data_IF_722518944831
#
_entry.id   IF_722518944831
#
_cell.length_a   1.000
_cell.length_b   1.000
_cell.length_c   1.000
_cell.angle_alpha   90.00
_cell.angle_beta   90.00
_cell.angle_gamma   90.00
#
_symmetry.space_group_name_H-M   'P 1'
#
loop_
_entity.id
_entity.type
_entity.pdbx_description
1 polymer ?
#
# COMPACT_ATOMS: atom_id res chain seq x y z
N UNK A 1 -20.99 -11.26 9.75
CA UNK A 1 -19.68 -12.12 9.49
C UNK A 1 -19.37 -11.56 11.04
N UNK A 2 -18.60 -12.17 12.09
CA UNK A 2 -17.70 -12.61 13.35
C UNK A 2 -16.67 -13.07 13.49
N UNK A 3 -16.08 -12.16 13.95
CA UNK A 3 -14.70 -12.18 13.84
C UNK A 3 -14.24 -13.46 15.04
N UNK A 4 -13.58 -14.28 15.28
CA UNK A 4 -13.67 -15.63 16.51
C UNK A 4 -12.13 -15.12 16.68
N UNK A 5 -12.06 -15.03 17.98
CA UNK A 5 -10.18 -14.92 18.68
C UNK A 5 -9.23 -14.05 18.49
N UNK A 6 -9.41 -13.22 17.19
CA UNK A 6 -8.94 -12.77 16.16
C UNK A 6 -7.55 -13.61 15.43
N UNK A 7 -8.23 -14.32 15.01
CA UNK A 7 -7.65 -15.34 14.34
C UNK A 7 -8.20 -16.30 13.06
N UNK A 8 -9.92 -16.05 13.09
CA UNK A 8 -11.03 -16.25 12.21
C UNK A 8 -12.21 -16.09 11.86
N UNK A 9 -12.49 -15.86 10.58
CA UNK A 9 -13.87 -15.27 10.64
C UNK A 9 -14.85 -16.41 10.48
N UNK A 10 -16.04 -16.18 10.79
CA UNK A 10 -17.16 -16.69 10.46
C UNK A 10 -17.95 -16.44 9.61
N UNK A 11 -18.35 -16.44 8.13
CA UNK A 11 -19.62 -15.95 7.46
C UNK A 11 -20.84 -16.47 7.17
N UNK A 12 -21.88 -15.69 7.21
CA UNK A 12 -22.80 -16.32 6.79
C UNK A 12 -22.97 -15.80 5.28
N UNK A 13 -23.72 -16.71 4.28
CA UNK A 13 -23.74 -17.08 2.99
C UNK A 13 -24.62 -17.59 2.56
N UNK A 14 -25.09 -17.05 1.34
CA UNK A 14 -25.64 -17.47 0.77
C UNK A 14 -25.06 -18.61 -0.43
N UNK A 15 -24.25 -18.60 -0.71
CA UNK A 15 -23.44 -19.97 -1.57
C UNK A 15 -21.90 -20.18 -0.64
N UNK A 16 -21.73 -20.90 0.48
CA UNK A 16 -20.89 -21.03 0.97
C UNK A 16 -19.46 -21.70 0.09
N UNK A 17 -20.23 -22.41 -0.73
CA UNK A 17 -19.07 -23.04 -1.38
C UNK A 17 -18.16 -22.10 -2.37
N UNK A 18 -18.54 -20.77 -3.10
CA UNK A 18 -17.76 -20.03 -3.22
C UNK A 18 -16.94 -19.92 -2.61
N UNK A 19 -17.00 -19.27 -1.49
CA UNK A 19 -15.98 -19.68 -0.42
C UNK A 19 -14.86 -20.36 -0.35
N UNK A 20 -15.42 -21.88 -0.14
CA UNK A 20 -14.19 -22.98 -0.06
C UNK A 20 -13.77 -23.43 -1.14
N UNK A 21 -14.10 -23.04 -2.17
CA UNK A 21 -13.69 -23.32 -3.63
C UNK A 21 -12.22 -22.29 -3.54
N UNK A 22 -12.62 -21.31 -3.36
CA UNK A 22 -11.76 -20.22 -3.75
C UNK A 22 -10.33 -20.78 -2.69
N UNK A 23 -11.10 -20.26 -1.59
CA UNK A 23 -10.15 -20.75 0.02
C UNK A 23 -10.29 -22.34 0.31
N UNK A 24 -9.17 -23.08 0.32
CA UNK A 24 -9.36 -24.08 0.55
C UNK A 24 -9.12 -24.86 1.70
N UNK A 25 -8.69 -24.44 2.21
CA UNK A 25 -8.92 -24.56 3.95
C UNK A 25 -9.35 -23.52 4.38
N UNK A 26 -10.46 -22.94 4.13
CA UNK A 26 -11.62 -22.81 4.69
C UNK A 26 -12.62 -24.09 5.27
N UNK A 27 -13.80 -24.00 5.78
CA UNK A 27 -14.51 -24.94 6.43
C UNK A 27 -15.91 -24.33 6.71
N UNK A 28 -17.01 -25.55 5.85
CA UNK A 28 -18.25 -25.12 6.39
C UNK A 28 -18.44 -26.03 7.43
N UNK A 29 -19.57 -24.99 8.25
CA UNK A 29 -19.73 -25.35 9.69
C UNK A 29 -21.27 -25.65 10.09
N UNK A 30 -22.23 -25.12 8.77
CA UNK A 30 -23.57 -25.18 8.39
C UNK A 30 -23.70 -25.24 7.11
N UNK A 31 -25.03 -25.42 6.65
CA UNK A 31 -25.65 -25.10 5.67
C UNK A 31 -25.06 -23.88 4.89
N UNK A 32 -25.09 -22.54 5.59
CA UNK A 32 -25.09 -21.45 5.05
C UNK A 32 -23.88 -20.39 5.41
N UNK A 33 -22.84 -21.53 6.51
CA UNK A 33 -21.78 -20.81 7.61
C UNK A 33 -20.64 -21.70 7.32
N UNK A 34 -19.15 -20.64 6.47
CA UNK A 34 -17.92 -20.87 6.50
C UNK A 34 -16.93 -20.03 7.88
N UNK A 35 -16.04 -21.13 7.95
CA UNK A 35 -15.06 -20.43 8.81
C UNK A 35 -13.62 -20.63 7.98
N UNK A 36 -13.13 -19.11 7.81
CA UNK A 36 -11.83 -18.76 7.24
C UNK A 36 -11.06 -18.27 8.49
N UNK A 37 -9.97 -18.63 7.47
CA UNK A 37 -8.66 -18.31 8.80
C UNK A 37 -8.90 -16.87 8.38
N UNK A 38 -8.50 -15.76 9.42
CA UNK A 38 -8.06 -14.51 9.30
C UNK A 38 -6.73 -13.95 8.90
N UNK A 39 -6.09 -14.17 7.63
CA UNK A 39 -4.82 -13.54 7.03
C UNK A 39 -5.61 -12.84 6.37
N UNK A 40 -4.44 -12.15 5.78
CA UNK A 40 -4.52 -10.94 4.80
C UNK A 40 -4.74 -11.75 3.09
N UNK A 41 -3.83 -12.55 3.01
CA UNK A 41 -4.29 -13.06 1.53
C UNK A 41 -5.82 -13.74 1.75
N UNK A 42 -6.63 -14.47 2.61
CA UNK A 42 -7.79 -14.52 3.05
C UNK A 42 -9.06 -13.37 3.14
N UNK A 43 -8.45 -12.30 3.68
CA UNK A 43 -9.14 -11.70 3.38
C UNK A 43 -9.38 -10.61 1.97
N UNK A 44 -7.61 -10.86 1.18
CA UNK A 44 -7.89 -10.00 0.06
C UNK A 44 -8.93 -10.97 -1.06
N UNK A 45 -8.80 -12.46 -1.18
CA UNK A 45 -9.73 -13.45 -1.60
C UNK A 45 -10.99 -13.11 -1.50
N UNK A 46 -11.78 -12.61 -0.19
CA UNK A 46 -12.65 -12.73 0.26
C UNK A 46 -13.45 -11.40 -0.18
N UNK A 47 -12.35 -9.96 -0.43
CA UNK A 47 -12.68 -8.55 -1.13
C UNK A 47 -13.13 -8.85 -2.69
N UNK A 48 -12.42 -9.66 -3.40
CA UNK A 48 -11.96 -10.13 -4.67
C UNK A 48 -13.42 -10.96 -5.30
N UNK A 49 -13.91 -11.87 -4.11
CA UNK A 49 -15.11 -12.42 -4.14
C UNK A 49 -16.59 -11.79 -3.84
N UNK A 50 -16.03 -10.18 -3.71
CA UNK A 50 -17.19 -9.10 -2.82
C UNK A 50 -17.86 -9.02 -1.80
N UNK A 51 -17.19 -10.27 -0.77
CA UNK A 51 -17.03 -10.34 0.46
C UNK A 51 -16.36 -9.24 1.55
N UNK A 52 -17.18 -8.12 1.82
CA UNK A 52 -15.78 -6.97 2.68
C UNK A 52 -15.57 -7.99 3.95
N UNK A 53 -14.78 -8.20 3.70
CA UNK A 53 -13.67 -8.82 4.79
C UNK A 53 -12.49 -7.07 5.41
N UNK A 54 -12.35 -6.92 7.09
CA UNK A 54 -11.42 -6.33 7.43
C UNK A 54 -10.13 -6.89 7.40
N UNK A 55 -9.20 -5.91 7.11
CA UNK A 55 -8.30 -6.12 6.63
C UNK A 55 -7.46 -7.10 8.39
N UNK A 56 -6.01 -7.61 8.65
CA UNK A 56 -5.93 -8.57 9.47
C UNK A 56 -5.31 -6.84 10.12
N UNK A 57 -4.97 -5.95 9.56
CA UNK A 57 -3.84 -5.41 10.43
C UNK A 57 -4.73 -4.33 11.24
N UNK A 58 -6.02 -4.25 11.15
CA UNK A 58 -7.25 -3.41 12.35
C UNK A 58 -6.73 -4.27 13.36
N UNK A 59 -6.44 -5.50 13.52
CA UNK A 59 -5.80 -6.26 15.20
C UNK A 59 -4.91 -6.49 15.33
N UNK A 60 -3.75 -7.30 13.88
CA UNK A 60 -2.38 -7.66 14.54
C UNK A 60 -1.60 -7.22 14.02
N UNK A 61 -1.66 -5.94 13.60
CA UNK A 61 -0.66 -4.82 13.33
C UNK A 61 -0.27 -4.01 14.88
N UNK A 62 0.73 -4.28 15.17
CA UNK A 62 0.88 -3.15 16.50
C UNK A 62 1.58 -1.56 15.25
N UNK A 63 0.75 -0.59 15.74
CA UNK A 63 0.85 0.51 15.14
C UNK A 63 2.08 1.39 15.76
N UNK A 64 3.02 1.37 14.85
CA UNK A 64 4.29 2.04 14.90
C UNK A 64 4.56 3.36 14.76
N UNK A 65 5.26 4.22 15.78
CA UNK A 65 5.27 5.53 15.65
C UNK A 65 5.19 6.34 16.98
N UNK A 66 5.00 7.38 16.99
CA UNK A 66 4.84 7.95 18.49
C UNK A 66 2.59 8.14 18.55
N UNK A 67 2.16 8.12 17.13
CA UNK A 67 0.91 8.61 17.15
C UNK A 67 0.17 7.56 17.26
N UNK A 68 -0.91 7.35 17.77
CA UNK A 68 -1.83 5.85 17.40
C UNK A 68 -2.78 6.90 16.16
N UNK A 69 -3.14 5.90 15.20
CA UNK A 69 -4.17 6.30 13.86
C UNK A 69 -5.44 6.63 14.78
N UNK A 70 -5.97 7.40 13.84
CA UNK A 70 -7.75 8.05 13.78
C UNK A 70 -8.14 6.89 13.17
N UNK A 71 -9.52 6.61 13.43
CA UNK A 71 -10.37 5.36 12.82
C UNK A 71 -10.52 5.45 11.16
N UNK A 72 -10.11 6.74 10.81
CA UNK A 72 -10.44 6.75 9.31
C UNK A 72 -9.11 6.18 8.79
N UNK A 73 -7.86 6.76 9.25
CA UNK A 73 -6.45 6.31 9.08
C UNK A 73 -6.58 4.51 9.25
N UNK A 74 -6.99 3.72 10.26
CA UNK A 74 -6.83 2.59 10.30
C UNK A 74 -7.48 1.84 9.17
N UNK A 75 -8.94 2.41 8.88
CA UNK A 75 -10.07 2.07 7.39
C UNK A 75 -9.32 2.06 6.31
N UNK A 76 -8.56 3.41 5.95
CA UNK A 76 -7.55 3.77 4.91
C UNK A 76 -6.25 2.78 4.75
N UNK A 77 -5.68 2.67 6.02
CA UNK A 77 -4.76 1.57 5.88
C UNK A 77 -5.59 0.25 5.89
N UNK A 78 -6.36 -0.29 6.48
CA UNK A 78 -6.82 -1.45 6.00
C UNK A 78 -7.54 -1.72 4.31
N UNK A 79 -7.73 -0.73 3.96
CA UNK A 79 -7.85 -0.74 2.60
C UNK A 79 -7.13 -1.00 1.59
N UNK A 80 -5.75 -0.21 1.84
CA UNK A 80 -4.94 -0.08 1.08
C UNK A 80 -4.00 -1.60 0.99
N UNK A 81 -4.17 -2.02 2.01
CA UNK A 81 -3.39 -3.79 2.66
C UNK A 81 -4.46 -4.88 1.55
N UNK A 82 -5.64 -4.54 1.47
CA UNK A 82 -6.70 -5.29 0.87
C UNK A 82 -6.73 -5.05 -0.70
N UNK A 83 -6.20 -3.94 -1.05
CA UNK A 83 -6.48 -3.46 -2.73
C UNK A 83 -4.38 -3.46 -3.52
N UNK A 84 -4.36 -4.14 -3.92
CA UNK A 84 -2.99 -4.49 -4.56
C UNK A 84 -3.09 -2.89 -5.40
N UNK A 85 -3.82 -2.51 -6.46
CA UNK A 85 -4.07 -1.26 -6.95
C UNK A 85 -5.47 -0.12 -6.51
N UNK A 86 -5.17 1.17 -5.68
CA UNK A 86 -5.95 1.70 -5.36
C UNK A 86 -6.08 2.93 -5.59
N UNK A 87 -6.74 3.41 -5.46
CA UNK A 87 -7.11 4.90 -5.34
C UNK A 87 -7.69 5.63 -3.72
N UNK A 88 -6.98 6.38 -3.52
CA UNK A 88 -6.98 7.07 -2.11
C UNK A 88 -7.48 8.34 -2.41
N UNK A 89 -8.51 8.77 -2.11
CA UNK A 89 -8.86 9.97 -2.21
C UNK A 89 -9.74 10.69 -1.38
N UNK A 90 -8.99 10.67 0.17
CA UNK A 90 -9.02 11.24 1.67
C UNK A 90 -9.28 12.93 1.54
N UNK A 91 -9.14 13.63 1.85
CA UNK A 91 -8.96 15.47 1.61
C UNK A 91 -7.93 15.34 2.68
N UNK A 92 -7.03 16.81 1.52
CA UNK A 92 -6.17 17.14 2.85
C UNK A 92 -6.45 17.10 4.28
N UNK A 93 -4.74 17.14 4.80
CA UNK A 93 -4.83 16.64 6.66
C UNK A 93 -5.21 15.83 6.87
N UNK A 94 -5.83 14.92 6.48
CA UNK A 94 -6.30 13.62 7.08
C UNK A 94 -5.20 12.50 7.65
N UNK A 95 -3.94 12.78 7.23
CA UNK A 95 -3.00 11.62 7.43
C UNK A 95 -3.10 10.43 6.40
N UNK A 96 -2.70 11.08 5.26
CA UNK A 96 -3.34 9.80 4.04
C UNK A 96 -1.41 9.04 4.51
N UNK A 97 -0.52 9.74 4.25
CA UNK A 97 0.93 9.63 4.07
C UNK A 97 1.00 8.69 5.68
N UNK A 98 0.48 8.78 6.64
CA UNK A 98 0.78 7.69 7.79
C UNK A 98 0.18 6.76 7.43
N UNK A 99 -0.84 6.68 6.73
CA UNK A 99 -1.68 5.43 6.55
C UNK A 99 -1.16 4.76 5.88
N UNK A 100 -0.79 5.11 4.55
CA UNK A 100 0.00 4.15 3.32
C UNK A 100 1.65 3.99 4.20
N UNK A 101 1.92 4.59 5.18
CA UNK A 101 3.28 3.93 6.19
C UNK A 101 2.55 2.89 6.38
N UNK A 102 1.86 3.23 7.57
CA UNK A 102 1.25 1.98 8.10
C UNK A 102 1.01 0.57 7.70
N UNK A 103 0.28 1.02 6.50
CA UNK A 103 0.08 -0.18 5.31
C UNK A 103 0.93 -0.43 5.02
N UNK A 104 1.86 -0.13 4.17
CA UNK A 104 3.10 -0.65 3.50
C UNK A 104 4.17 -0.90 4.51
N UNK A 105 3.85 -0.72 5.80
CA UNK A 105 5.01 -1.37 6.71
C UNK A 105 4.30 -2.88 7.19
N UNK A 106 2.89 -2.86 6.82
CA UNK A 106 2.46 -3.82 7.73
C UNK A 106 2.35 -5.17 6.04
N UNK A 107 2.28 -4.71 4.73
CA UNK A 107 2.92 -5.50 4.15
C UNK A 107 4.19 -6.00 3.92
N UNK A 108 5.11 -5.48 4.53
CA UNK A 108 5.98 -5.50 4.72
C UNK A 108 6.98 -6.41 5.46
N UNK A 109 5.86 -6.49 6.67
CA UNK A 109 5.86 -7.01 8.07
C UNK A 109 5.38 -8.61 7.29
N UNK A 110 4.25 -8.84 6.66
CA UNK A 110 3.81 -10.04 6.12
C UNK A 110 4.93 -10.86 5.08
N UNK A 111 5.80 -9.79 4.44
CA UNK A 111 6.75 -10.54 3.60
C UNK A 111 6.22 -10.74 1.95
N UNK A 112 5.07 -9.69 1.99
CA UNK A 112 4.47 -9.37 0.83
C UNK A 112 4.73 -8.46 0.03
N UNK A 113 5.68 -6.79 0.28
CA UNK A 113 6.31 -6.00 0.01
C UNK A 113 8.01 -5.85 0.67
N UNK A 114 8.66 -5.97 -0.14
CA UNK A 114 10.37 -5.80 0.10
C UNK A 114 10.64 -4.31 0.06
N UNK A 115 10.48 -3.93 -1.40
CA UNK A 115 10.66 -1.98 -1.59
C UNK A 115 9.52 -1.10 -1.77
N UNK A 116 9.67 -0.13 -1.18
CA UNK A 116 8.46 0.98 -1.94
C UNK A 116 9.16 1.78 -2.36
N UNK A 117 8.96 2.29 -3.30
CA UNK A 117 9.15 3.71 -4.37
C UNK A 117 7.77 4.57 -3.90
N UNK A 118 8.22 5.62 -3.35
CA UNK A 118 7.20 7.07 -3.38
C UNK A 118 7.71 7.67 -4.16
N UNK A 119 6.78 7.74 -5.45
CA UNK A 119 6.44 9.03 -6.26
C UNK A 119 5.53 10.41 -5.58
N UNK A 120 6.36 11.89 -5.07
CA UNK A 120 5.75 12.38 -4.58
C UNK A 120 6.51 14.24 -5.72
N UNK A 121 5.95 15.34 -5.21
CA UNK A 121 6.12 16.58 -5.55
C UNK A 121 7.09 16.96 -5.14
N UNK A 122 8.36 17.58 -5.33
CA UNK A 122 9.66 17.63 -4.25
C UNK A 122 9.51 18.55 -3.53
N UNK A 123 8.43 19.63 -3.34
CA UNK A 123 8.53 20.07 -2.38
C UNK A 123 8.15 19.17 -0.97
N UNK A 124 7.65 17.95 -0.63
CA UNK A 124 7.01 17.22 0.15
C UNK A 124 7.94 16.17 0.67
N UNK A 125 8.90 15.92 -0.40
CA UNK A 125 9.89 14.44 -0.10
C UNK A 125 10.38 14.56 1.17
N UNK A 126 11.17 15.82 1.34
CA UNK A 126 11.75 15.78 2.79
C UNK A 126 10.57 15.86 4.51
N UNK A 127 9.44 17.32 3.87
CA UNK A 127 8.85 17.28 5.15
C UNK A 127 7.71 16.82 5.72
N UNK A 128 6.99 15.81 4.63
CA UNK A 128 6.01 14.98 4.35
C UNK A 128 6.30 13.54 4.33
N UNK A 129 7.40 12.98 3.23
CA UNK A 129 7.67 11.36 3.32
C UNK A 129 8.84 11.30 4.24
N UNK A 130 10.04 12.47 4.42
CA UNK A 130 11.17 11.67 5.17
C UNK A 130 10.60 11.53 6.44
N UNK A 131 10.12 12.43 7.10
CA UNK A 131 9.72 13.11 8.07
C UNK A 131 8.82 12.36 8.49
N UNK A 132 7.69 12.06 8.13
CA UNK A 132 6.95 11.09 8.24
C UNK A 132 6.99 9.56 8.61
N UNK A 133 8.09 8.96 7.68
CA UNK A 133 8.61 7.78 7.69
C UNK A 133 9.56 7.67 9.61
N UNK A 134 10.30 8.77 9.12
CA UNK A 134 10.67 8.95 10.66
C UNK A 134 10.40 8.96 11.91
N UNK A 135 8.62 9.42 11.96
CA UNK A 135 7.79 9.44 13.24
C UNK A 135 7.24 8.08 12.95
N UNK A 136 6.61 7.80 12.12
CA UNK A 136 5.27 6.50 11.73
C UNK A 136 6.20 4.99 11.77
N UNK A 137 7.03 5.11 11.03
CA UNK A 137 8.71 3.94 10.74
C UNK A 137 9.73 3.92 11.21
N UNK A 138 10.00 4.42 12.20
CA UNK A 138 11.11 4.39 12.45
C UNK A 138 12.53 3.22 12.25
N UNK A 139 11.84 2.22 12.18
CA UNK A 139 12.91 0.88 12.38
C UNK A 139 13.14 0.62 10.88
N UNK A 140 12.46 1.55 9.39
CA UNK A 140 12.62 0.79 8.07
C UNK A 140 13.54 2.44 7.81
N UNK A 141 14.22 2.04 6.94
CA UNK A 141 15.38 2.55 6.22
C UNK A 141 14.72 3.90 5.00
N UNK A 142 15.07 4.74 4.84
CA UNK A 142 14.30 5.72 3.99
C UNK A 142 15.60 6.76 3.22
N UNK A 143 15.70 6.53 2.11
CA UNK A 143 16.29 7.53 0.98
C UNK A 143 15.94 8.64 0.30
N UNK A 144 15.93 9.52 0.18
CA UNK A 144 16.09 10.63 -0.70
C UNK A 144 16.13 10.63 -2.02
N UNK A 145 16.13 10.36 -3.10
CA UNK A 145 16.92 10.74 -4.18
C UNK A 145 16.63 11.90 -5.03
N UNK A 146 17.64 12.19 -4.41
CA UNK A 146 17.57 14.39 -5.12
C UNK A 146 19.08 14.68 -5.62
N UNK A 147 19.41 15.45 -6.12
CA UNK A 147 20.78 16.32 -6.11
C UNK A 147 21.23 16.20 -7.82
N UNK A 148 22.43 15.66 -7.55
CA UNK A 148 23.01 15.48 -9.21
C UNK A 148 22.60 14.08 -9.58
N UNK A 149 22.64 13.69 -10.75
CA UNK A 149 22.06 12.06 -11.72
C UNK A 149 22.88 11.07 -10.97
N UNK A 150 24.09 11.43 -10.92
CA UNK A 150 25.00 10.18 -10.78
C UNK A 150 24.52 9.96 -8.76
N UNK A 151 24.21 11.16 -8.12
CA UNK A 151 23.87 10.62 -6.82
C UNK A 151 22.43 10.11 -6.86
N UNK A 152 21.71 10.63 -7.31
CA UNK A 152 19.96 9.92 -7.62
C UNK A 152 20.08 8.74 -7.67
N UNK A 153 21.22 8.00 -8.94
CA UNK A 153 21.12 6.94 -9.51
C UNK A 153 22.10 5.98 -7.97
N UNK A 154 22.91 6.43 -7.12
CA UNK A 154 23.56 5.93 -6.92
C UNK A 154 22.35 5.23 -5.68
N UNK A 155 21.72 6.48 -4.49
CA UNK A 155 20.79 6.91 -3.75
C UNK A 155 19.78 5.20 -4.45
N UNK A 156 19.54 4.98 -5.54
CA UNK A 156 18.51 4.27 -5.40
C UNK A 156 18.77 2.95 -5.30
N UNK A 157 20.14 2.69 -5.57
CA UNK A 157 21.03 1.34 -5.59
C UNK A 157 21.42 0.90 -4.31
N UNK A 158 21.18 1.82 -3.13
CA UNK A 158 21.60 1.58 -1.99
C UNK A 158 21.08 0.74 -1.27
N UNK A 159 19.36 0.06 -1.91
CA UNK A 159 18.58 -1.02 -1.32
C UNK A 159 17.95 0.10 -0.03
N UNK A 160 17.58 1.15 0.42
CA UNK A 160 16.95 1.34 1.42
C UNK A 160 15.63 0.39 1.44
N UNK A 161 14.53 0.36 2.34
CA UNK A 161 13.50 0.04 2.45
C UNK A 161 12.37 1.51 1.57
N UNK A 162 12.40 2.18 2.03
CA UNK A 162 11.69 3.14 0.67
C UNK A 162 12.57 4.08 0.18
N UNK A 163 12.82 4.00 -0.99
CA UNK A 163 13.26 5.23 -2.12
C UNK A 163 12.02 6.40 -2.17
N UNK A 164 12.53 7.69 -1.93
CA UNK A 164 11.44 8.85 -2.23
C UNK A 164 11.96 9.64 -3.47
N UNK A 165 11.32 9.92 -4.92
CA UNK A 165 11.31 10.69 -5.83
C UNK A 165 10.51 11.50 -6.45
N UNK A 166 11.13 12.61 -6.71
CA UNK A 166 10.43 13.34 -7.05
C UNK A 166 9.68 12.71 -8.56
N UNK A 167 8.55 12.87 -9.45
CA UNK A 167 7.76 12.12 -10.27
C UNK A 167 8.14 13.30 -11.70
N UNK A 168 8.81 14.55 -11.47
CA UNK A 168 9.56 15.31 -13.09
C UNK A 168 10.87 14.52 -12.94
N UNK A 169 11.33 13.88 -11.81
CA UNK A 169 12.84 12.97 -12.91
C UNK A 169 12.90 11.93 -12.88
N UNK A 170 11.94 10.94 -13.03
CA UNK A 170 11.93 9.48 -13.28
C UNK A 170 12.54 9.00 -13.93
N UNK A 171 12.62 9.62 -15.30
CA UNK A 171 13.16 9.54 -16.70
C UNK A 171 14.97 9.57 -16.47
N UNK A 172 15.69 10.57 -14.99
CA UNK A 172 17.14 10.25 -15.11
C UNK A 172 17.41 9.02 -14.49
N UNK A 173 16.48 8.45 -13.65
CA UNK A 173 16.73 7.24 -12.56
C UNK A 173 16.21 5.71 -12.99
N UNK A 174 15.33 6.00 -14.00
CA UNK A 174 14.23 5.12 -14.66
C UNK A 174 15.13 3.35 -14.77
N UNK A 175 16.28 3.46 -15.34
CA UNK A 175 16.99 2.23 -15.22
C UNK A 175 16.84 1.81 -13.95
N UNK A 176 17.93 2.45 -13.21
CA UNK A 176 18.35 1.61 -11.78
C UNK A 176 16.68 1.51 -10.94
N UNK A 177 15.47 2.18 -11.45
CA UNK A 177 14.03 2.33 -10.86
C UNK A 177 13.63 0.67 -11.13
N UNK A 178 14.08 0.49 -12.61
CA UNK A 178 13.54 -1.26 -12.77
C UNK A 178 14.43 -2.12 -12.56
N UNK A 179 15.42 -1.87 -11.71
CA UNK A 179 16.05 -2.82 -11.20
C UNK A 179 16.27 -3.04 -9.89
N UNK A 180 15.57 -2.10 -9.38
CA UNK A 180 15.33 -1.79 -7.97
C UNK A 180 14.75 -2.52 -6.95
N UNK A 181 13.73 -3.49 -7.53
CA UNK A 181 12.94 -4.19 -6.71
C UNK A 181 11.92 -3.85 -6.12
N UNK A 182 10.91 -2.81 -6.70
CA UNK A 182 10.11 -2.16 -5.78
C UNK A 182 8.53 -2.69 -6.36
N UNK A 183 8.79 -3.35 -5.04
CA UNK A 183 6.70 -4.30 -5.39
C UNK A 183 5.60 -3.60 -4.72
N UNK A 184 6.08 -2.18 -4.27
CA UNK A 184 4.75 -1.11 -4.13
C UNK A 184 5.52 0.09 -4.39
N UNK A 185 4.70 0.70 -5.33
CA UNK A 185 4.58 2.18 -5.97
C UNK A 185 3.69 3.09 -5.01
N UNK A 186 4.09 3.83 -4.47
CA UNK A 186 2.77 4.93 -3.82
C UNK A 186 3.14 6.50 -4.68
N UNK A 187 2.07 7.10 -5.50
CA UNK A 187 1.97 8.07 -6.21
C UNK A 187 0.91 9.42 -5.05
N UNK A 188 1.96 9.73 -4.58
CA UNK A 188 1.71 11.18 -3.97
C UNK A 188 0.99 12.38 -4.90
N UNK A 189 -0.06 13.03 -4.86
CA UNK A 189 -0.90 14.10 -5.33
C UNK A 189 -1.06 13.62 -6.88
N UNK A 190 -1.29 12.49 -6.73
CA UNK A 190 -2.28 11.66 -8.33
C UNK A 190 -2.46 12.76 -9.42
N UNK A 191 -3.17 13.80 -9.14
CA UNK A 191 -3.67 14.58 -10.10
C UNK A 191 -2.90 15.23 -11.06
N UNK A 192 -1.77 14.92 -10.61
CA UNK A 192 -0.51 15.18 -11.73
C UNK A 192 -0.51 13.60 -12.94
N UNK A 193 -1.02 12.57 -12.63
CA UNK A 193 -1.17 11.73 -13.51
C UNK A 193 -2.44 11.42 -14.26
N UNK A 194 -3.23 11.97 -14.45
CA UNK A 194 -4.95 12.04 -15.13
C UNK A 194 -4.66 12.00 -16.45
N UNK A 195 -3.71 12.05 -17.21
CA UNK A 195 -3.51 12.21 -18.59
C UNK A 195 -2.61 11.09 -18.77
N UNK A 196 -2.85 10.21 -19.42
CA UNK A 196 -1.87 9.15 -20.04
C UNK A 196 -1.20 9.43 -20.94
N UNK A 197 -1.55 9.98 -21.74
CA UNK A 197 -0.67 10.65 -22.79
C UNK A 197 1.02 11.09 -22.34
N UNK A 198 1.02 11.63 -20.88
CA UNK A 198 2.06 12.50 -20.38
C UNK A 198 3.11 11.56 -20.63
N UNK A 199 4.51 12.79 -20.20
CA UNK A 199 5.48 11.75 -20.70
C UNK A 199 5.85 10.97 -19.17
N UNK A 200 5.18 11.96 -17.97
CA UNK A 200 4.98 11.30 -16.68
C UNK A 200 4.74 10.50 -16.10
N UNK A 201 3.29 9.47 -16.90
CA UNK A 201 2.46 8.76 -17.32
C UNK A 201 3.41 7.40 -17.31
N UNK A 202 3.76 8.34 -19.15
CA UNK A 202 4.34 6.77 -19.75
C UNK A 202 6.02 6.13 -19.51
N UNK A 203 6.47 7.09 -18.26
CA UNK A 203 7.60 7.00 -17.50
C UNK A 203 7.04 5.90 -15.98
N UNK A 204 6.47 6.28 -15.40
CA UNK A 204 5.71 5.38 -14.50
C UNK A 204 5.27 4.12 -14.89
N UNK A 205 4.86 4.21 -15.71
CA UNK A 205 3.74 2.96 -16.50
C UNK A 205 5.18 1.84 -16.90
N UNK A 206 5.65 2.59 -16.80
CA UNK A 206 7.26 1.32 -17.14
C UNK A 206 8.14 0.16 -16.35
N UNK A 207 7.45 1.35 -15.11
CA UNK A 207 7.48 0.47 -13.57
C UNK A 207 6.51 -0.56 -13.03
N UNK A 208 5.68 -0.48 -13.20
CA UNK A 208 4.73 -0.75 -13.07
C UNK A 208 4.55 -2.27 -14.10
N UNK A 209 4.11 -3.31 -13.38
CA UNK A 209 4.02 -5.12 -13.35
C UNK A 209 3.01 -5.54 -13.08
N UNK A 210 2.44 -6.92 -13.61
CA UNK A 210 1.25 -7.28 -12.82
C UNK A 210 1.27 -8.17 -11.54
N UNK A 211 2.23 -8.09 -11.23
CA UNK A 211 2.71 -8.18 -9.10
C UNK A 211 3.04 -6.47 -8.60
N UNK A 212 3.35 -5.58 -8.80
CA UNK A 212 3.13 -4.55 -8.38
C UNK A 212 1.96 -3.71 -7.46
N UNK A 213 1.94 -3.92 -6.29
CA UNK A 213 1.25 -2.63 -5.81
C UNK A 213 1.50 -1.21 -6.43
N UNK A 214 0.38 -0.63 -6.26
CA UNK A 214 0.06 0.67 -7.01
C UNK A 214 -0.81 1.67 -5.69
N UNK A 215 -0.55 2.13 -5.41
CA UNK A 215 -1.39 3.44 -4.64
C UNK A 215 -1.42 4.47 -5.06
N UNK A 216 -2.25 5.35 -5.59
CA UNK A 216 -2.56 6.52 -6.21
C UNK A 216 -3.30 7.33 -5.22
N UNK A 217 -2.49 8.24 -4.21
CA UNK A 217 -3.56 9.44 -3.48
C UNK A 217 -3.39 10.68 -4.05
N UNK A 218 -4.85 10.94 -3.46
CA UNK A 218 -4.71 12.93 -3.95
C UNK A 218 -6.04 12.82 -2.82
N UNK A 219 -5.71 14.81 -2.62
CA UNK A 219 -6.63 15.08 -1.58
C UNK A 219 -7.72 16.03 -2.22
N UNK A 220 -7.74 15.68 -3.84
CA UNK A 220 -8.49 16.45 -4.79
C UNK A 220 -8.58 15.80 -5.97
N UNK A 221 -9.40 14.82 -6.08
CA UNK A 221 -10.10 14.13 -7.07
C UNK A 221 -10.63 14.21 -8.58
N UNK A 222 -11.26 15.73 -8.81
CA UNK A 222 -11.81 16.35 -9.11
C UNK A 222 -11.57 17.84 -9.95
N UNK A 223 -10.36 18.13 -9.39
CA UNK A 223 -9.25 18.91 -9.96
C UNK A 223 -8.77 19.06 -11.26
#
# INVERSE_FOLDING_TARGET
MRIIDNKALRLRLRDPDKVTNAIPKSKKVGDNEVVVKWGLEEAQILNQLGIKSPSPIEVKYIWTGRYQPFDHQVSTSSFLTIHQKGFCFNEQGTGKTASAIWASDFLMKQGVVNRVLVVCPLSIMDSAWRDDLFTFATHRTVSVAHGSADKRKKIVQEGADYVIKNYNDIGIVLDELKKGGFDLIIVDEATHYKNAQTRRWKLLRQLIHDNTWLWMMTGTPAA
#
